data_IF_696520768188
#
_entry.id   IF_696520768188
#
_cell.length_a   1.000
_cell.length_b   1.000
_cell.length_c   1.000
_cell.angle_alpha   90.00
_cell.angle_beta   90.00
_cell.angle_gamma   90.00
#
_symmetry.space_group_name_H-M   'P 1'
#
loop_
_entity.id
_entity.type
_entity.pdbx_description
1 polymer ?
#
# COMPACT_ATOMS: atom_id res chain seq x y z
N UNK A 1 3.39 9.47 17.07
CA UNK A 1 3.52 9.39 18.36
C UNK A 1 4.57 9.97 19.10
N UNK A 2 5.32 8.39 18.71
CA UNK A 2 6.39 7.97 19.27
C UNK A 2 7.64 8.40 18.40
N UNK A 3 7.04 8.96 17.35
CA UNK A 3 8.67 10.10 16.46
C UNK A 3 9.42 8.49 16.47
N UNK A 4 8.89 7.53 15.96
CA UNK A 4 10.00 6.90 14.84
C UNK A 4 10.43 6.93 13.70
N UNK A 5 11.72 7.02 13.58
CA UNK A 5 12.48 7.61 12.13
C UNK A 5 12.07 6.38 10.92
N UNK A 6 12.63 5.28 11.72
CA UNK A 6 13.03 4.05 10.68
C UNK A 6 11.84 3.81 9.99
N UNK A 7 10.38 3.35 10.52
CA UNK A 7 9.69 2.59 10.20
C UNK A 7 8.35 3.09 11.13
N UNK A 8 7.31 3.24 10.15
CA UNK A 8 5.74 3.43 10.45
C UNK A 8 4.88 2.38 10.73
N UNK A 9 4.62 2.33 12.10
CA UNK A 9 2.69 1.23 12.05
C UNK A 9 1.93 2.13 12.38
N UNK A 10 1.29 1.76 11.46
CA UNK A 10 -0.79 1.84 10.87
C UNK A 10 -1.72 1.04 11.29
N UNK A 11 -2.23 1.30 12.56
CA UNK A 11 -3.77 0.76 12.73
C UNK A 11 -5.07 0.82 11.15
N UNK A 12 -5.05 0.15 10.39
CA UNK A 12 -5.80 0.13 9.25
C UNK A 12 -6.84 -0.60 9.08
N UNK A 13 -8.19 -0.06 9.14
CA UNK A 13 -9.76 -0.61 8.47
C UNK A 13 -10.10 -0.45 7.44
N UNK A 14 -10.34 -1.85 6.90
CA UNK A 14 -10.65 -1.76 6.01
C UNK A 14 -12.58 -2.16 5.20
N UNK A 15 -13.05 -1.50 4.82
CA UNK A 15 -14.72 -1.51 5.45
C UNK A 15 -14.91 -2.44 4.42
N UNK A 16 -16.13 -2.91 4.11
CA UNK A 16 -16.64 -4.45 3.96
C UNK A 16 -16.60 -3.36 2.07
N UNK A 17 -16.23 -3.88 1.26
CA UNK A 17 -16.21 -4.00 -0.28
C UNK A 17 -14.72 -2.94 -0.67
N UNK A 18 -13.96 -2.44 0.50
CA UNK A 18 -12.69 -1.54 0.21
C UNK A 18 -11.84 -2.50 -0.36
N UNK A 19 -10.79 -1.55 -0.59
CA UNK A 19 -9.13 -2.40 -1.12
C UNK A 19 -8.10 -1.05 -0.43
N UNK A 20 -7.07 -1.70 -0.28
CA UNK A 20 -6.07 -0.46 0.63
C UNK A 20 -5.15 -0.01 -0.14
N UNK A 21 -4.81 -0.31 -1.42
CA UNK A 21 -4.30 0.72 -2.29
C UNK A 21 -4.49 -0.33 -3.90
N UNK A 22 -4.34 0.58 -4.92
CA UNK A 22 -4.48 -0.07 -6.30
C UNK A 22 -3.06 -0.90 -5.69
N UNK A 23 -3.02 -2.16 -6.69
CA UNK A 23 -1.64 -3.01 -6.78
C UNK A 23 -0.84 -2.10 -7.18
N UNK A 24 0.07 -2.43 -6.22
CA UNK A 24 1.32 -2.22 -6.62
C UNK A 24 2.83 -2.66 -5.76
N UNK A 25 4.06 -2.00 -5.84
CA UNK A 25 5.19 -2.55 -5.43
C UNK A 25 6.08 -1.29 -5.35
N UNK A 26 7.03 -1.26 -3.83
CA UNK A 26 7.86 -0.18 -3.48
C UNK A 26 9.17 -0.88 -4.46
N UNK A 27 10.04 0.30 -4.68
CA UNK A 27 11.53 0.16 -5.07
C UNK A 27 12.44 -0.34 -4.00
N UNK A 28 12.11 0.28 -2.71
CA UNK A 28 13.02 0.88 -1.84
C UNK A 28 12.62 0.29 -0.31
N UNK A 29 11.10 0.62 0.04
CA UNK A 29 10.82 0.05 1.26
C UNK A 29 9.97 -0.91 1.42
N UNK A 30 10.56 -2.21 2.63
CA UNK A 30 9.29 -2.98 2.68
C UNK A 30 8.51 -2.93 3.64
N UNK A 31 7.31 -3.74 3.23
CA UNK A 31 5.97 -3.61 4.08
C UNK A 31 5.71 -4.48 5.12
N UNK A 32 5.03 -4.59 5.88
CA UNK A 32 4.60 -6.53 6.65
C UNK A 32 3.31 -5.62 7.03
N UNK A 33 2.13 -6.66 7.04
CA UNK A 33 0.94 -6.60 7.40
C UNK A 33 0.76 -7.94 8.05
N UNK A 34 -0.03 -7.55 9.66
CA UNK A 34 -0.67 -8.73 10.02
C UNK A 34 -2.40 -8.67 10.85
N UNK A 35 -3.24 -9.87 10.43
CA UNK A 35 -4.18 -9.27 10.44
C UNK A 35 -4.62 -9.60 11.68
N UNK A 36 -5.80 -8.58 12.26
CA UNK A 36 -5.87 -8.50 13.53
C UNK A 36 -7.75 -8.92 13.44
N UNK A 37 -8.35 -8.37 12.87
CA UNK A 37 -10.16 -9.03 12.52
C UNK A 37 -10.31 -8.84 11.19
N UNK A 38 -11.31 -9.81 10.99
CA UNK A 38 -11.91 -10.11 9.27
C UNK A 38 -10.81 -11.15 8.77
N UNK A 39 -11.42 -11.00 7.86
CA UNK A 39 -11.04 -12.28 6.80
C UNK A 39 -10.74 -11.39 5.07
N UNK A 40 -9.66 -11.11 4.97
CA UNK A 40 -9.73 -10.15 4.16
C UNK A 40 -8.76 -11.06 2.70
N UNK A 41 -9.16 -10.42 1.74
CA UNK A 41 -7.91 -11.42 0.56
C UNK A 41 -6.85 -10.80 0.26
N UNK A 42 -5.36 -10.88 0.22
CA UNK A 42 -4.18 -10.73 -0.48
C UNK A 42 -4.21 -11.01 -1.67
N UNK A 43 -3.94 -9.96 -2.54
CA UNK A 43 -4.43 -9.77 -4.23
C UNK A 43 -2.49 -9.68 -4.24
N UNK A 44 -2.08 -11.10 -5.45
CA UNK A 44 -1.15 -10.77 -5.88
C UNK A 44 -0.51 -10.71 -6.93
N UNK A 45 0.80 -10.62 -7.91
CA UNK A 45 0.78 -10.44 -9.42
C UNK A 45 0.81 -12.06 -9.76
N UNK A 46 0.65 -13.09 -8.38
CA UNK A 46 0.89 -14.47 -8.57
C UNK A 46 -0.07 -15.44 -8.33
N UNK A 47 -1.45 -14.48 -7.53
CA UNK A 47 -2.23 -15.05 -7.43
C UNK A 47 -3.10 -14.50 -5.95
N UNK A 48 -4.19 -14.56 -5.45
CA UNK A 48 -5.17 -14.18 -4.33
C UNK A 48 -4.27 -15.38 -3.25
N UNK A 49 -4.42 -15.00 -1.98
CA UNK A 49 -4.59 -15.57 -0.68
C UNK A 49 -5.31 -15.33 0.27
N UNK A 50 -6.62 -16.29 0.57
CA UNK A 50 -7.68 -15.90 2.12
C UNK A 50 -6.63 -15.68 3.02
N UNK A 51 -6.78 -14.36 3.76
CA UNK A 51 -6.32 -14.20 5.36
C UNK A 51 -6.96 -14.53 6.08
N UNK A 52 -7.16 -14.56 7.37
CA UNK A 52 -7.33 -14.56 8.37
C UNK A 52 -6.77 -14.08 9.79
N UNK A 53 -7.60 -13.73 10.75
CA UNK A 53 -7.23 -12.97 11.93
C UNK A 53 -5.64 -13.79 12.63
N UNK A 54 -4.36 -13.58 12.65
CA UNK A 54 -3.45 -14.07 13.35
C UNK A 54 -2.25 -14.14 12.29
N UNK A 55 -2.88 -14.16 10.88
CA UNK A 55 -2.41 -14.12 9.22
C UNK A 55 -1.46 -12.97 9.38
N UNK A 56 -0.14 -12.87 8.99
CA UNK A 56 0.87 -12.01 8.37
C UNK A 56 1.28 -12.38 6.39
N UNK A 57 1.89 -10.81 6.37
CA UNK A 57 2.35 -11.14 5.14
C UNK A 57 3.64 -10.14 5.17
N UNK A 58 4.52 -10.15 4.82
CA UNK A 58 5.84 -9.08 4.05
C UNK A 58 5.70 -9.22 2.77
N UNK A 59 6.03 -7.86 2.34
CA UNK A 59 6.44 -7.67 0.89
C UNK A 59 7.86 -6.75 0.45
N UNK A 60 9.00 -7.36 0.92
CA UNK A 60 10.52 -7.14 0.47
C UNK A 60 10.71 -5.71 -0.48
N UNK A 61 11.23 -4.94 -0.37
CA UNK A 61 11.45 -4.02 -1.88
C UNK A 61 11.93 -4.48 -2.74
N UNK A 62 11.46 -4.21 -3.75
CA UNK A 62 11.38 -4.68 -5.35
C UNK A 62 10.57 -6.05 -5.42
N UNK A 63 10.43 -6.60 -4.59
CA UNK A 63 9.54 -7.52 -4.69
C UNK A 63 8.17 -7.40 -5.49
N UNK A 64 6.91 -8.71 -4.95
CA UNK A 64 5.79 -8.66 -6.10
C UNK A 64 4.93 -7.39 -5.89
N UNK A 65 4.09 -6.67 -6.54
CA UNK A 65 3.03 -6.01 -6.73
C UNK A 65 2.09 -6.58 -5.65
N UNK A 66 1.25 -5.79 -4.82
CA UNK A 66 0.18 -6.64 -4.16
C UNK A 66 -1.00 -4.93 -3.56
N UNK A 67 -1.98 -6.39 -3.02
CA UNK A 67 -2.77 -5.28 -2.45
C UNK A 67 -3.94 -6.05 -1.55
N UNK A 68 -4.58 -5.47 -0.37
CA UNK A 68 -5.59 -6.47 0.29
C UNK A 68 -6.60 -5.70 0.12
N UNK A 69 -7.77 -6.96 -0.43
CA UNK A 69 -9.10 -6.40 -0.44
C UNK A 69 -10.47 -7.00 0.75
N UNK A 70 -11.42 -6.40 1.21
CA UNK A 70 -12.17 -6.72 1.74
C UNK A 70 -13.71 -6.82 1.10
N UNK A 71 -13.35 -8.57 0.43
CA UNK A 71 -14.89 -8.39 0.03
C UNK A 71 -15.76 -9.07 0.94
N UNK A 72 -15.79 -9.29 1.95
CA UNK A 72 -16.70 -10.12 3.10
C UNK A 72 -17.84 -8.67 3.41
N UNK A 73 -18.75 -8.62 4.09
CA UNK A 73 -19.57 -8.56 4.70
C UNK A 73 -19.08 -7.56 6.31
N UNK A 74 -17.62 -8.00 6.89
CA UNK A 74 -17.48 -7.00 7.71
C UNK A 74 -16.42 -6.61 7.94
N UNK A 75 -15.86 -5.62 8.47
CA UNK A 75 -14.82 -5.04 8.67
C UNK A 75 -13.57 -6.08 8.89
N UNK A 76 -12.38 -5.20 8.31
CA UNK A 76 -10.97 -6.13 8.50
C UNK A 76 -10.32 -5.04 9.01
N UNK A 77 -9.52 -4.97 10.19
CA UNK A 77 -8.49 -4.82 11.13
C UNK A 77 -7.33 -4.44 10.86
N UNK A 78 -6.41 -4.52 10.58
CA UNK A 78 -4.43 -5.09 10.40
C UNK A 78 -3.93 -3.81 10.73
N UNK A 79 -2.71 -4.22 11.54
CA UNK A 79 -1.18 -3.28 11.54
C UNK A 79 -0.92 -3.54 10.28
N UNK A 80 -0.04 -2.37 9.33
CA UNK A 80 0.65 -1.91 8.37
C UNK A 80 1.51 -1.66 8.94
N UNK A 81 3.22 -2.20 8.81
CA UNK A 81 4.01 -1.70 9.12
C UNK A 81 5.30 -1.64 7.87
N UNK A 82 5.83 0.01 7.58
CA UNK A 82 6.60 0.48 6.37
C UNK A 82 8.15 1.07 7.07
N UNK A 83 8.94 0.77 6.55
CA UNK A 83 10.03 1.62 6.57
C UNK A 83 9.83 2.91 5.73
N UNK A 84 11.04 3.34 6.04
CA UNK A 84 10.89 4.70 5.39
C UNK A 84 12.36 5.38 4.74
N UNK A 85 12.85 4.07 4.02
CA UNK A 85 13.87 4.58 3.40
C UNK A 85 13.43 5.02 2.07
N UNK A 86 14.29 5.99 2.25
CA UNK A 86 14.20 7.57 1.09
C UNK A 86 14.65 6.85 -0.11
N UNK A 87 13.94 7.99 -1.15
CA UNK A 87 13.86 8.47 -2.37
C UNK A 87 13.29 6.73 -3.49
N UNK A 88 12.79 6.18 -2.26
CA UNK A 88 11.28 4.88 -2.61
C UNK A 88 10.19 5.78 -4.13
N UNK A 89 10.54 4.53 -4.85
CA UNK A 89 9.62 4.53 -5.86
C UNK A 89 8.53 3.79 -5.81
N UNK A 90 7.26 3.78 -6.12
CA UNK A 90 6.08 2.82 -5.93
C UNK A 90 5.45 2.59 -7.53
N UNK A 91 5.75 1.35 -8.09
CA UNK A 91 5.14 0.93 -9.52
C UNK A 91 3.77 0.17 -9.35
N UNK A 92 2.59 0.54 -10.49
CA UNK A 92 1.37 -0.12 -10.12
C UNK A 92 1.26 -1.01 -11.60
N UNK A 93 1.43 -1.82 -11.57
CA UNK A 93 1.68 -2.81 -13.20
C UNK A 93 0.20 -2.85 -13.38
N UNK A 94 -1.01 -2.05 -13.08
CA UNK A 94 -2.07 -2.17 -13.42
C UNK A 94 -2.79 -1.18 -14.09
N UNK A 95 -1.77 0.18 -13.49
CA UNK A 95 -2.64 1.20 -13.73
C UNK A 95 -1.11 2.35 -14.41
N UNK A 96 -1.83 3.54 -15.10
CA UNK A 96 -1.22 4.04 -15.74
C UNK A 96 -0.51 5.02 -14.19
N UNK A 97 0.17 4.88 -13.48
CA UNK A 97 1.18 5.57 -12.19
C UNK A 97 1.94 5.10 -12.11
N UNK A 98 2.97 6.74 -11.48
CA UNK A 98 4.01 6.00 -11.36
C UNK A 98 4.25 7.30 -9.86
N UNK A 99 4.96 6.50 -8.32
CA UNK A 99 4.69 7.02 -7.66
C UNK A 99 5.95 7.43 -7.16
N UNK A 100 6.72 8.70 -6.70
CA UNK A 100 7.93 8.94 -6.36
C UNK A 100 7.65 9.53 -5.21
N UNK A 101 9.44 8.99 -4.34
CA UNK A 101 8.87 9.90 -2.40
C UNK A 101 10.13 10.98 -3.09
N UNK A 102 9.69 11.98 -2.89
CA UNK A 102 10.44 13.28 -3.34
C UNK A 102 11.35 13.91 -1.53
N UNK A 103 12.60 14.78 -2.02
CA UNK A 103 12.90 14.97 -0.94
C UNK A 103 12.54 15.79 0.28
N UNK A 104 11.59 15.83 0.36
CA UNK A 104 10.60 16.19 1.34
C UNK A 104 9.64 15.05 1.97
N UNK A 105 10.18 13.97 1.96
CA UNK A 105 9.53 13.35 2.24
C UNK A 105 7.78 12.72 1.71
N UNK A 106 7.16 13.44 0.57
CA UNK A 106 6.27 13.77 0.28
C UNK A 106 5.92 12.76 -1.09
N UNK A 107 5.07 11.73 -1.37
CA UNK A 107 4.82 10.78 -2.43
C UNK A 107 4.01 12.14 -3.48
N UNK A 108 4.94 11.59 -4.82
CA UNK A 108 4.43 12.83 -5.74
C UNK A 108 4.12 11.40 -6.95
N UNK A 109 2.90 11.99 -7.30
CA UNK A 109 2.15 11.04 -8.40
C UNK A 109 1.95 11.31 -10.16
N UNK A 110 2.44 10.89 -10.91
CA UNK A 110 2.60 11.57 -11.93
C UNK A 110 2.16 9.78 -13.23
N UNK A 111 1.59 10.05 -14.19
CA UNK A 111 1.50 9.05 -15.45
C UNK A 111 3.26 8.20 -15.34
N UNK A 112 3.02 7.24 -16.02
CA UNK A 112 4.52 6.09 -16.04
C UNK A 112 5.20 6.67 -17.07
N UNK A 113 4.73 7.84 -17.86
CA UNK A 113 6.03 8.26 -19.16
C UNK A 113 6.16 9.57 -18.36
N UNK A 114 5.64 9.86 -16.89
CA UNK A 114 6.71 11.03 -16.33
C UNK A 114 5.32 12.56 -16.19
N UNK A 115 4.24 12.08 -17.24
CA UNK A 115 3.65 13.50 -17.20
C UNK A 115 2.99 13.72 -15.93
N UNK A 116 2.84 15.07 -15.57
CA UNK A 116 1.51 15.15 -14.22
C UNK A 116 0.26 14.84 -14.83
N UNK A 117 -0.63 14.57 -13.37
CA UNK A 117 -1.33 14.44 -13.26
C UNK A 117 -2.15 15.90 -13.36
N UNK A 118 -3.29 16.39 -13.86
CA UNK A 118 -4.11 17.39 -13.51
C UNK A 118 -4.62 17.27 -11.97
N UNK A 119 -4.48 18.51 -11.02
CA UNK A 119 -4.71 18.45 -10.14
C UNK A 119 -6.69 18.99 -10.54
N UNK A 120 -7.65 18.54 -10.19
CA UNK A 120 -9.05 19.12 -10.40
C UNK A 120 -9.39 20.10 -9.41
N UNK A 121 -9.02 19.16 -8.22
CA UNK A 121 -9.41 20.31 -7.42
C UNK A 121 -8.92 21.74 -7.15
N UNK A 122 -8.07 21.56 -7.18
CA UNK A 122 -7.86 23.21 -7.45
C UNK A 122 -8.40 24.57 -8.45
N UNK A 123 -8.89 23.53 -9.09
CA UNK A 123 -9.58 24.79 -9.92
C UNK A 123 -10.63 25.23 -10.07
N UNK A 124 -10.93 24.91 -8.58
CA UNK A 124 -11.83 25.63 -8.16
C UNK A 124 -12.13 26.47 -7.11
#
# INVERSE_FOLDING_TARGET
>A
VFELANFGVNLTELAPGSESALLHRHSRQDEFIYILEGNPTLVTESGEIAMAPGMCAGFPAGGRAHQLQNRSDSRTLYLEVGDRTAADTADYPNDDIRAELDASGQWVFTHKDGRPYRVRGNSH
#
